data_IF_099243968435
#
_entry.id   IF_099243968435
#
_cell.length_a   1.000
_cell.length_b   1.000
_cell.length_c   1.000
_cell.angle_alpha   90.00
_cell.angle_beta   90.00
_cell.angle_gamma   90.00
#
_symmetry.space_group_name_H-M   'P 1'
#
loop_
_entity.id
_entity.type
_entity.pdbx_description
1 polymer ?
#
# COMPACT_ATOMS: atom_id res chain seq x y z
N UNK A 1 -7.97 22.77 2.22
CA UNK A 1 -9.58 21.58 1.62
C UNK A 1 -8.91 21.72 0.06
N UNK A 2 -9.06 20.29 0.53
CA UNK A 2 -8.65 19.48 -1.30
C UNK A 2 -9.74 18.87 -1.17
N UNK A 3 -10.72 19.07 -1.93
CA UNK A 3 -12.19 18.57 -2.14
C UNK A 3 -12.57 17.07 -2.87
N UNK A 4 -11.11 16.28 -3.38
CA UNK A 4 -11.56 15.53 -4.55
C UNK A 4 -9.88 14.52 -4.49
N UNK A 5 -10.17 13.02 -3.66
CA UNK A 5 -8.97 12.10 -4.32
C UNK A 5 -8.10 12.32 -5.61
N UNK A 6 -9.17 13.09 -6.80
CA UNK A 6 -8.05 13.47 -8.29
C UNK A 6 -7.05 14.65 -7.84
N UNK A 7 -7.30 15.30 -6.92
CA UNK A 7 -6.47 16.66 -6.79
C UNK A 7 -5.30 16.18 -6.05
N UNK A 8 -5.23 14.68 -5.18
CA UNK A 8 -4.03 14.63 -4.91
C UNK A 8 -3.06 14.02 -5.42
N UNK A 9 -3.61 14.07 -6.69
CA UNK A 9 -2.29 13.50 -7.77
C UNK A 9 -2.24 14.33 -8.99
N UNK A 10 -3.08 15.71 -9.18
CA UNK A 10 -2.62 16.60 -10.10
C UNK A 10 -1.31 17.17 -10.66
N UNK A 11 -0.31 16.75 -9.91
CA UNK A 11 1.38 16.95 -10.31
C UNK A 11 1.92 15.47 -11.48
N UNK A 12 1.11 14.70 -11.53
CA UNK A 12 1.61 13.65 -12.47
C UNK A 12 1.51 13.82 -13.90
N UNK A 13 2.89 13.60 -14.58
CA UNK A 13 2.90 14.27 -16.02
C UNK A 13 1.64 13.33 -17.32
N UNK A 14 1.88 12.01 -16.54
CA UNK A 14 0.82 10.94 -17.02
C UNK A 14 0.68 9.78 -16.00
N UNK A 15 -0.26 9.95 -15.48
CA UNK A 15 -0.82 8.57 -14.52
C UNK A 15 -0.74 7.32 -14.88
N UNK A 16 -1.24 7.00 -15.99
CA UNK A 16 -1.39 5.85 -16.94
C UNK A 16 0.30 4.89 -17.30
N UNK A 17 1.10 5.95 -17.85
CA UNK A 17 2.37 5.38 -17.94
C UNK A 17 3.07 5.35 -16.87
N UNK A 18 2.87 5.73 -15.51
CA UNK A 18 3.23 5.93 -14.88
C UNK A 18 2.92 5.03 -13.67
N UNK A 19 1.67 4.43 -13.60
CA UNK A 19 0.79 2.90 -13.34
C UNK A 19 2.12 1.47 -13.74
N UNK A 20 1.74 1.82 -15.38
CA UNK A 20 2.27 0.73 -15.88
C UNK A 20 3.22 0.08 -15.84
N UNK A 21 4.26 1.22 -15.95
CA UNK A 21 6.13 1.34 -15.58
C UNK A 21 5.72 1.16 -14.08
N UNK A 22 4.78 1.69 -12.66
CA UNK A 22 5.60 0.82 -11.67
C UNK A 22 5.16 -0.61 -11.13
N UNK A 23 4.08 -0.88 -12.13
CA UNK A 23 3.52 -2.60 -12.78
C UNK A 23 4.55 -3.20 -12.50
N UNK A 24 5.30 -2.88 -13.76
CA UNK A 24 6.54 -3.30 -14.32
C UNK A 24 8.13 -3.60 -13.19
N UNK A 25 7.96 -2.15 -12.72
CA UNK A 25 8.86 -2.21 -11.32
C UNK A 25 8.41 -3.25 -10.28
N UNK A 26 6.91 -3.32 -9.92
CA UNK A 26 6.62 -4.53 -8.67
C UNK A 26 6.67 -5.66 -9.47
N UNK A 27 6.55 -6.01 -10.41
CA UNK A 27 7.26 -7.16 -11.00
C UNK A 27 8.43 -7.26 -10.91
N UNK A 28 9.56 -6.83 -11.72
CA UNK A 28 10.76 -6.69 -11.36
C UNK A 28 11.31 -7.09 -9.90
N UNK A 29 10.68 -6.01 -8.72
CA UNK A 29 10.82 -6.36 -7.46
C UNK A 29 10.51 -7.56 -6.99
N UNK A 30 9.57 -7.84 -7.33
CA UNK A 30 9.56 -9.52 -7.07
C UNK A 30 10.66 -10.48 -7.64
N UNK A 31 11.20 -10.34 -8.42
CA UNK A 31 12.17 -10.96 -8.93
C UNK A 31 13.95 -10.92 -8.28
N UNK A 32 13.75 -9.59 -8.10
CA UNK A 32 15.10 -9.14 -7.02
C UNK A 32 15.13 -9.86 -5.77
N UNK A 33 15.88 -10.69 -5.14
CA UNK A 33 16.61 -11.16 -4.11
C UNK A 33 15.92 -10.67 -2.63
N UNK A 34 16.18 -9.30 -2.38
CA UNK A 34 16.03 -8.36 -1.49
C UNK A 34 14.97 -8.02 -1.34
N UNK A 35 14.14 -7.89 -1.95
CA UNK A 35 12.49 -7.10 -2.14
C UNK A 35 11.41 -7.32 -0.82
N UNK A 36 11.21 -6.11 0.53
CA UNK A 36 10.59 -6.48 1.59
C UNK A 36 9.28 -6.78 1.53
N UNK A 37 8.90 -7.38 0.36
CA UNK A 37 7.71 -8.60 0.06
C UNK A 37 7.66 -9.31 -0.47
N UNK A 38 8.72 -10.25 0.61
CA UNK A 38 9.32 -11.96 -0.37
C UNK A 38 7.76 -12.69 0.80
N UNK A 39 7.28 -13.06 -0.28
CA UNK A 39 5.82 -14.28 0.34
C UNK A 39 5.01 -14.33 0.25
N UNK A 40 4.13 -12.75 -0.07
CA UNK A 40 2.97 -12.38 0.44
C UNK A 40 1.75 -13.46 -0.55
N UNK A 41 2.15 -13.00 -1.85
CA UNK A 41 1.90 -13.67 -3.60
C UNK A 41 1.90 -15.22 -2.72
N UNK A 42 3.08 -16.07 -2.53
CA UNK A 42 2.37 -17.50 -2.01
C UNK A 42 1.52 -17.48 -1.12
N UNK A 43 1.40 -16.67 -0.39
CA UNK A 43 0.43 -16.49 1.21
C UNK A 43 -0.99 -17.09 0.31
N UNK A 44 -1.11 -16.16 -0.10
CA UNK A 44 -2.27 -15.17 -0.54
C UNK A 44 -2.99 -16.78 -1.75
N UNK A 45 -1.70 -17.03 -2.58
CA UNK A 45 -1.92 -18.24 -3.50
C UNK A 45 -2.54 -19.39 -2.50
N UNK A 46 -1.39 -20.30 -1.93
CA UNK A 46 -1.87 -21.37 -0.78
C UNK A 46 -3.35 -20.81 0.28
N UNK A 47 -3.83 -19.79 0.67
CA UNK A 47 -4.68 -19.35 1.02
C UNK A 47 -6.10 -19.53 -0.12
N UNK A 48 -5.83 -19.14 -1.47
CA UNK A 48 -6.85 -19.06 -2.61
C UNK A 48 -7.39 -20.78 -2.73
N UNK A 49 -6.04 -21.39 -3.23
CA UNK A 49 -6.00 -22.94 -3.35
C UNK A 49 -6.88 -23.65 -2.27
N UNK A 50 -6.90 -23.43 -1.01
CA UNK A 50 -7.80 -23.97 0.23
C UNK A 50 -8.94 -23.34 -0.26
N UNK A 51 -9.22 -22.34 -0.52
CA UNK A 51 -10.66 -21.43 -0.56
C UNK A 51 -11.28 -20.71 -2.00
N UNK A 52 -11.09 -21.66 -3.31
CA UNK A 52 -11.71 -21.36 -4.45
C UNK A 52 -13.57 -21.56 -4.32
N UNK A 53 -14.00 -20.05 -4.95
CA UNK A 53 -13.67 -18.99 -5.46
C UNK A 53 -13.02 -17.86 -4.57
N UNK A 54 -12.01 -17.26 -4.38
CA UNK A 54 -11.57 -15.78 -3.77
C UNK A 54 -11.68 -15.02 -4.64
N UNK A 55 -11.31 -13.26 -3.88
CA UNK A 55 -11.62 -12.12 -4.57
C UNK A 55 -10.98 -11.16 -3.71
N UNK A 56 -10.04 -10.60 -4.90
CA UNK A 56 -9.14 -9.73 -4.56
C UNK A 56 -9.62 -7.95 -4.12
N UNK A 57 -10.05 -7.77 -2.83
CA UNK A 57 -10.50 -6.25 -2.61
C UNK A 57 -9.23 -5.41 -2.83
N UNK A 58 -9.78 -4.16 -3.66
CA UNK A 58 -8.88 -3.09 -3.94
C UNK A 58 -8.08 -3.79 -4.85
N UNK A 59 -8.15 -3.99 -5.65
CA UNK A 59 -7.55 -4.71 -6.61
C UNK A 59 -5.95 -4.14 -7.42
N UNK A 60 -6.28 -3.18 -7.61
CA UNK A 60 -5.13 -1.56 -7.49
C UNK A 60 -4.77 -2.30 -9.04
N UNK A 61 -3.64 -2.30 -9.36
CA UNK A 61 -3.01 -2.89 -10.71
C UNK A 61 -2.80 -4.65 -10.61
N UNK A 62 -3.81 -5.65 -9.70
CA UNK A 62 -3.51 -6.58 -9.92
C UNK A 62 -2.69 -7.92 -10.05
N UNK A 63 -1.19 -7.35 -8.84
CA UNK A 63 0.06 -7.31 -8.16
C UNK A 63 -0.37 -8.74 -7.96
N UNK A 64 -1.62 -9.41 -7.28
CA UNK A 64 -1.21 -10.66 -6.14
C UNK A 64 -2.60 -11.42 -7.07
N UNK A 65 -3.80 -10.55 -7.65
CA UNK A 65 -4.98 -11.07 -8.54
C UNK A 65 -4.65 -11.95 -9.84
N UNK A 66 -3.09 -11.20 -10.65
CA UNK A 66 -3.25 -11.50 -11.91
C UNK A 66 -1.80 -12.88 -11.47
N UNK A 67 -1.28 -12.79 -10.42
CA UNK A 67 -0.49 -14.34 -10.30
C UNK A 67 -1.21 -15.98 -9.54
N UNK A 68 -2.42 -15.36 -9.58
CA UNK A 68 -3.72 -16.34 -8.94
C UNK A 68 -4.59 -16.91 -9.93
N UNK A 69 -5.00 -15.99 -11.27
CA UNK A 69 -5.25 -16.46 -12.12
C UNK A 69 -4.13 -16.94 -13.18
N UNK A 70 -2.77 -16.84 -13.22
CA UNK A 70 -1.54 -17.20 -13.81
C UNK A 70 -1.77 -18.63 -13.36
N UNK A 71 -2.15 -19.31 -11.91
CA UNK A 71 -2.01 -20.28 -11.18
C UNK A 71 -3.42 -21.33 -11.73
N UNK A 72 -4.05 -20.82 -12.31
CA UNK A 72 -5.81 -21.35 -12.67
C UNK A 72 -6.52 -21.16 -11.55
N UNK A 73 -6.47 -20.33 -10.46
CA UNK A 73 -7.25 -20.75 -10.02
C UNK A 73 -8.68 -19.50 -9.83
N UNK A 74 -9.67 -20.20 -9.52
CA UNK A 74 -10.93 -19.46 -9.67
C UNK A 74 -11.07 -18.14 -8.58
N UNK A 75 -10.64 -17.17 -9.28
CA UNK A 75 -10.51 -15.97 -8.74
C UNK A 75 -10.77 -14.46 -9.33
N UNK A 76 -11.88 -13.97 -8.79
CA UNK A 76 -12.59 -12.53 -9.36
C UNK A 76 -11.63 -11.07 -8.00
N UNK A 77 -11.69 -10.24 -9.42
CA UNK A 77 -11.07 -9.28 -9.09
C UNK A 77 -11.94 -7.91 -9.19
N UNK A 78 -12.36 -7.49 -7.98
CA UNK A 78 -13.52 -6.25 -7.99
C UNK A 78 -13.02 -5.38 -6.98
N UNK A 79 -13.51 -3.93 -7.33
CA UNK A 79 -13.56 -3.22 -6.09
C UNK A 79 -15.50 -2.95 -5.88
N UNK A 80 -15.18 -2.62 -4.84
CA UNK A 80 -16.66 -3.27 -3.95
C UNK A 80 -16.79 -4.80 -4.15
N UNK A 81 -16.54 -5.48 -3.35
CA UNK A 81 -17.42 -6.74 -2.83
C UNK A 81 -17.38 -7.05 -1.77
N UNK A 82 -18.13 -8.06 -1.60
CA UNK A 82 -19.12 -9.04 0.12
C UNK A 82 -18.60 -10.86 0.23
N UNK A 83 -17.07 -10.90 1.09
CA UNK A 83 -17.24 -11.76 1.90
C UNK A 83 -15.79 -11.72 2.42
N UNK A 84 -16.36 -11.97 3.75
CA UNK A 84 -15.40 -12.59 5.11
C UNK A 84 -14.12 -11.81 5.68
N UNK A 85 -13.48 -11.72 4.29
CA UNK A 85 -11.79 -10.49 4.58
C UNK A 85 -12.01 -9.45 3.52
N UNK A 86 -11.51 -7.94 4.11
CA UNK A 86 -11.24 -7.06 3.30
C UNK A 86 -9.96 -6.64 3.39
N UNK A 87 -9.15 -6.23 2.74
CA UNK A 87 -8.08 -5.92 2.92
C UNK A 87 -7.07 -4.66 1.89
N UNK A 88 -6.43 -3.82 2.54
CA UNK A 88 -5.98 -2.90 1.83
C UNK A 88 -4.32 -3.41 2.06
N UNK A 89 -3.56 -3.56 1.23
CA UNK A 89 -1.87 -3.98 1.40
C UNK A 89 -1.28 -2.79 0.54
N UNK A 90 0.39 -3.20 0.38
CA UNK A 90 0.86 -2.33 -0.26
C UNK A 90 0.57 -0.66 0.15
N UNK A 91 0.96 -0.59 2.45
CA UNK A 91 0.89 1.13 2.93
C UNK A 91 -0.47 1.67 1.91
N UNK A 92 -1.88 1.35 1.28
CA UNK A 92 -2.74 1.79 1.17
C UNK A 92 -3.22 2.84 1.81
N UNK A 93 -2.91 2.54 3.04
CA UNK A 93 -4.10 3.71 4.01
C UNK A 93 -2.71 4.76 4.44
N UNK A 94 -1.74 4.52 3.96
CA UNK A 94 -0.58 6.13 3.80
C UNK A 94 -1.02 7.26 2.43
N UNK A 95 -1.69 6.22 2.02
CA UNK A 95 -1.94 7.06 0.60
C UNK A 95 -3.23 7.62 1.16
N UNK A 96 -4.12 7.54 1.77
CA UNK A 96 -5.11 8.01 2.09
C UNK A 96 -4.59 9.54 2.71
N UNK A 97 -4.72 10.86 2.20
CA UNK A 97 -3.94 11.91 3.17
C UNK A 97 -4.87 12.65 3.89
N UNK A 98 -6.24 12.30 4.00
CA UNK A 98 -6.92 12.74 4.87
C UNK A 98 -7.62 11.93 6.04
N UNK A 99 -8.42 12.55 7.27
CA UNK A 99 -8.68 11.75 8.02
C UNK A 99 -10.35 11.34 7.51
N UNK A 100 -11.32 12.16 6.25
CA UNK A 100 -12.13 11.89 5.54
C UNK A 100 -12.04 11.13 4.74
N UNK A 101 -10.90 10.95 3.82
CA UNK A 101 -10.91 9.99 3.33
C UNK A 101 -10.49 8.44 3.85
N UNK A 102 -9.66 8.15 4.96
CA UNK A 102 -9.41 7.14 6.17
C UNK A 102 -10.46 6.68 6.62
N UNK A 103 -11.35 7.57 7.01
CA UNK A 103 -12.27 6.78 7.58
C UNK A 103 -13.40 6.61 7.04
N UNK A 104 -13.77 7.09 5.44
CA UNK A 104 -14.68 6.84 4.18
C UNK A 104 -14.11 5.34 3.55
N UNK A 105 -12.94 4.89 3.72
CA UNK A 105 -12.33 3.47 3.21
C UNK A 105 -12.10 2.43 4.60
N UNK A 106 -12.24 3.43 5.99
CA UNK A 106 -12.88 2.17 6.87
C UNK A 106 -14.20 2.20 6.94
N UNK A 107 -15.07 2.68 6.42
CA UNK A 107 -16.42 2.78 6.57
C UNK A 107 -16.99 2.04 5.49
N UNK A 108 -16.57 1.84 4.32
CA UNK A 108 -16.85 1.30 3.28
C UNK A 108 -16.15 -0.28 3.84
N UNK A 109 -14.74 -0.56 4.40
CA UNK A 109 -14.67 -1.66 4.05
C UNK A 109 -15.46 -2.76 5.51
N UNK A 110 -15.96 -1.97 6.34
CA UNK A 110 -17.03 -2.39 7.64
C UNK A 110 -18.24 -2.84 6.94
N UNK A 111 -19.26 -1.76 5.55
CA UNK A 111 -20.40 -2.00 5.15
C UNK A 111 -20.57 -3.61 4.27
N UNK A 112 -18.30 -3.31 3.86
CA UNK A 112 -18.39 -5.18 3.12
C UNK A 112 -17.91 -6.26 3.73
N UNK A 113 -18.02 -5.97 5.21
CA UNK A 113 -18.04 -6.87 5.78
C UNK A 113 -19.81 -8.09 6.31
N UNK A 114 -19.48 -9.71 6.45
CA UNK A 114 -20.74 -10.23 7.19
C UNK A 114 -19.94 -10.13 8.33
N UNK A 115 -21.22 -10.63 9.32
CA UNK A 115 -20.85 -10.99 10.65
C UNK A 115 -19.36 -12.34 10.42
N UNK A 116 -18.49 -12.13 11.82
CA UNK A 116 -17.42 -12.78 11.43
C UNK A 116 -16.06 -12.25 10.86
N UNK A 117 -16.47 -11.44 9.65
CA UNK A 117 -15.43 -10.86 8.57
C UNK A 117 -14.45 -10.20 9.20
N UNK A 118 -13.05 -9.82 8.75
CA UNK A 118 -11.81 -9.09 9.51
C UNK A 118 -11.70 -8.09 8.05
N UNK A 119 -11.18 -6.71 8.32
CA UNK A 119 -10.38 -5.92 7.55
C UNK A 119 -9.14 -5.93 8.14
N UNK A 120 -7.84 -6.41 7.02
CA UNK A 120 -6.62 -6.49 6.54
C UNK A 120 -6.38 -5.26 6.17
N UNK A 121 -5.34 -4.77 7.34
CA UNK A 121 -4.53 -3.85 6.21
C UNK A 121 -3.19 -3.52 6.86
N UNK A 122 -1.65 -2.60 6.22
CA UNK A 122 -0.54 -2.66 6.75
C UNK A 122 -0.37 -1.14 6.46
N UNK A 123 0.87 -0.02 6.92
CA UNK A 123 1.06 0.76 7.92
C UNK A 123 2.20 0.87 8.01
N UNK A 124 2.71 2.19 7.93
CA UNK A 124 4.17 2.32 8.55
C UNK A 124 4.39 3.77 9.21
N UNK A 125 4.67 4.48 10.31
CA UNK A 125 5.02 5.61 10.41
C UNK A 125 7.32 5.47 10.94
N UNK A 126 7.45 6.47 10.09
CA UNK A 126 8.89 6.54 10.17
C UNK A 126 9.33 6.74 11.59
N UNK A 127 10.24 6.55 12.11
CA UNK A 127 11.18 6.88 13.13
C UNK A 127 11.60 8.06 13.34
N UNK A 128 11.72 9.37 13.71
CA UNK A 128 12.18 10.49 14.53
C UNK A 128 13.95 10.75 13.46
N UNK A 129 14.66 9.84 13.86
CA UNK A 129 16.09 9.51 13.59
C UNK A 129 16.11 9.77 11.70
N UNK A 130 15.07 8.69 11.49
CA UNK A 130 14.92 8.36 10.49
C UNK A 130 14.19 9.82 9.13
N UNK A 131 13.10 10.42 9.91
CA UNK A 131 13.34 11.75 9.78
C UNK A 131 14.28 12.94 9.28
N UNK A 132 14.67 12.72 10.61
CA UNK A 132 15.66 13.86 10.54
C UNK A 132 17.19 13.92 9.95
N UNK A 133 17.81 12.36 9.41
CA UNK A 133 18.54 11.95 9.25
C UNK A 133 18.46 11.88 7.37
N UNK A 134 16.99 11.65 6.58
CA UNK A 134 16.99 10.43 5.34
C UNK A 134 15.96 11.75 4.56
N UNK A 135 15.04 12.36 5.60
CA UNK A 135 13.92 13.06 4.90
C UNK A 135 15.03 14.43 3.98
N UNK A 136 14.39 14.65 2.97
CA UNK A 136 15.04 15.94 2.32
C UNK A 136 16.75 15.03 0.81
N UNK A 137 17.04 14.03 1.47
CA UNK A 137 17.91 13.48 0.89
C UNK A 137 17.60 12.64 -0.52
N UNK A 138 18.12 12.37 -1.42
CA UNK A 138 17.96 11.64 -2.30
C UNK A 138 18.18 10.02 -2.31
N UNK A 139 17.51 9.11 -2.58
CA UNK A 139 17.57 8.16 -2.71
C UNK A 139 17.80 7.27 -4.23
N UNK A 140 18.57 6.57 -4.61
CA UNK A 140 18.68 6.03 -6.24
C UNK A 140 18.47 4.16 -5.65
N UNK A 141 18.03 3.92 -6.23
CA UNK A 141 17.48 2.30 -6.77
C UNK A 141 18.06 2.12 -8.34
N UNK A 142 18.71 1.30 -8.48
CA UNK A 142 18.82 1.10 -10.00
C UNK A 142 18.56 -0.49 -9.94
N UNK A 143 18.07 -1.34 -10.87
CA UNK A 143 17.53 -2.20 -11.30
C UNK A 143 17.20 -2.22 -13.08
N UNK A 144 17.13 -3.58 -13.29
CA UNK A 144 16.45 -3.87 -14.82
C UNK A 144 15.45 -5.04 -14.84
N UNK A 145 14.92 -4.42 -15.98
CA UNK A 145 13.42 -5.23 -16.62
C UNK A 145 13.42 -5.57 -17.74
N UNK A 146 13.90 -6.79 -18.31
CA UNK A 146 13.94 -7.67 -19.52
C UNK A 146 14.86 -7.12 -19.85
N UNK A 147 15.95 -6.82 -19.21
CA UNK A 147 17.36 -6.63 -19.40
C UNK A 147 17.63 -4.87 -19.90
N UNK A 148 16.41 -4.14 -19.61
CA UNK A 148 16.85 -2.73 -19.91
C UNK A 148 17.13 -2.00 -18.10
N UNK A 149 17.77 -1.55 -18.49
CA UNK A 149 18.51 -1.03 -17.10
C UNK A 149 17.22 0.52 -16.41
N UNK A 150 16.84 0.30 -15.74
CA UNK A 150 15.93 1.13 -15.10
C UNK A 150 16.59 2.25 -13.62
N UNK A 151 16.24 3.50 -13.70
CA UNK A 151 16.68 4.25 -12.40
C UNK A 151 15.45 4.80 -11.47
N UNK A 152 15.59 4.33 -10.55
CA UNK A 152 14.30 5.22 -9.61
C UNK A 152 15.33 6.15 -8.66
N UNK A 153 14.78 7.40 -8.59
CA UNK A 153 15.23 8.71 -7.64
C UNK A 153 14.12 9.07 -7.05
N UNK A 154 14.10 8.91 -5.63
CA UNK A 154 13.56 9.16 -4.57
C UNK A 154 13.55 10.08 -3.81
N UNK A 155 12.57 11.10 -3.44
CA UNK A 155 13.24 12.58 -1.95
C UNK A 155 12.06 12.48 -1.35
N UNK A 156 11.81 12.09 -0.09
CA UNK A 156 10.48 11.72 0.44
C UNK A 156 10.76 13.44 1.48
N UNK A 157 10.04 14.50 1.40
CA UNK A 157 10.25 15.08 2.91
C UNK A 157 8.36 15.53 3.42
N UNK A 158 9.19 15.80 4.96
CA UNK A 158 7.77 16.17 5.59
C UNK A 158 7.29 17.32 5.28
N UNK A 159 6.05 17.68 4.63
CA UNK A 159 5.58 18.84 4.21
C UNK A 159 4.52 19.11 5.03
N UNK A 160 3.57 18.77 5.89
CA UNK A 160 2.71 19.01 7.09
C UNK A 160 2.97 18.62 8.03
N UNK A 161 3.68 18.73 9.06
CA UNK A 161 3.64 18.31 10.34
C UNK A 161 3.01 18.45 11.23
N UNK A 162 1.73 19.07 11.38
CA UNK A 162 0.56 19.19 12.00
C UNK A 162 0.00 18.24 11.17
N UNK A 163 -0.21 17.96 10.31
CA UNK A 163 -1.26 16.56 9.87
C UNK A 163 -0.96 15.60 9.54
N UNK A 164 1.26 15.55 9.65
CA UNK A 164 1.65 14.62 9.16
C UNK A 164 1.85 13.82 8.33
N UNK A 165 1.64 14.79 6.94
CA UNK A 165 1.87 14.68 5.62
C UNK A 165 2.98 14.68 5.39
N UNK A 166 3.74 13.52 4.75
CA UNK A 166 4.91 13.78 4.25
C UNK A 166 4.56 13.70 2.42
N UNK A 167 5.46 14.15 1.16
CA UNK A 167 5.46 13.98 0.24
C UNK A 167 6.67 13.03 -0.43
N UNK A 168 6.37 12.59 -1.21
CA UNK A 168 7.30 11.50 -1.50
C UNK A 168 7.53 11.86 -3.49
N UNK A 169 8.56 12.40 -3.86
CA UNK A 169 8.32 12.57 -5.19
C UNK A 169 9.44 11.17 -5.74
N UNK A 170 8.94 10.57 -6.72
CA UNK A 170 9.88 9.87 -7.52
C UNK A 170 9.72 10.11 -8.87
N UNK A 171 11.28 9.83 -9.39
CA UNK A 171 11.83 10.35 -10.93
C UNK A 171 11.96 8.56 -11.41
N UNK A 172 11.48 8.64 -12.47
CA UNK A 172 11.95 7.55 -12.55
C UNK A 172 12.57 7.55 -14.24
N UNK A 173 13.63 6.86 -14.34
CA UNK A 173 14.45 6.78 -15.68
C UNK A 173 14.56 5.19 -15.93
N UNK A 174 14.88 5.02 -17.63
CA UNK A 174 14.97 3.69 -18.13
C UNK A 174 16.13 4.11 -19.64
N UNK A 175 16.33 3.30 -19.54
CA UNK A 175 18.15 3.67 -20.43
C UNK A 175 18.56 4.80 -20.23
N UNK A 176 18.76 4.93 -19.15
CA UNK A 176 18.94 7.10 -18.82
C UNK A 176 18.71 7.83 -19.15
N UNK A 177 17.13 7.51 -19.64
CA UNK A 177 15.96 8.78 -20.25
C UNK A 177 15.33 8.46 -19.05
N UNK A 178 14.74 10.11 -18.62
CA UNK A 178 13.96 10.31 -17.88
C UNK A 178 12.44 9.72 -17.93
N UNK A 179 11.49 8.67 -17.54
CA UNK A 179 10.14 8.31 -17.96
C UNK A 179 9.03 9.25 -17.50
N UNK A 180 9.13 9.02 -16.46
CA UNK A 180 8.21 10.17 -15.60
C UNK A 180 8.66 10.91 -14.53
N UNK A 181 7.98 11.82 -13.88
CA UNK A 181 7.98 12.28 -12.14
C UNK A 181 6.49 12.34 -11.66
N UNK A 182 6.43 11.69 -10.44
CA UNK A 182 5.49 12.49 -10.05
C UNK A 182 5.68 12.20 -8.18
N UNK A 183 4.71 13.19 -8.03
CA UNK A 183 4.65 13.36 -6.17
C UNK A 183 3.68 12.72 -5.36
N UNK A 184 3.43 12.56 -4.31
CA UNK A 184 2.42 11.28 -3.79
C UNK A 184 2.14 11.81 -2.41
N UNK A 185 1.47 12.41 -1.64
CA UNK A 185 1.49 12.37 -0.18
C UNK A 185 1.05 11.21 0.36
N UNK A 186 1.98 11.18 1.34
CA UNK A 186 2.10 10.05 2.68
C UNK A 186 1.52 10.07 4.01
N UNK A 187 0.17 10.10 4.71
CA UNK A 187 0.27 10.64 5.83
C UNK A 187 0.46 9.37 6.69
N UNK A 188 1.32 9.79 7.32
CA UNK A 188 1.84 8.81 8.60
C UNK A 188 1.06 8.80 10.05
N UNK A 189 -0.09 7.77 9.80
CA UNK A 189 -0.93 8.06 11.14
C UNK A 189 -0.57 7.28 12.27
N UNK A 190 -0.38 7.49 13.30
CA UNK A 190 0.37 7.17 14.29
C UNK A 190 -0.88 6.35 15.09
N UNK A 191 -0.23 5.29 15.77
CA UNK A 191 -1.22 4.27 16.27
C UNK A 191 -2.32 4.82 16.73
N UNK A 192 -2.72 5.84 17.82
CA UNK A 192 -3.81 5.94 18.40
C UNK A 192 -4.76 6.98 17.36
N UNK A 193 -4.56 7.19 16.19
CA UNK A 193 -5.28 7.78 15.08
C UNK A 193 -6.60 6.30 14.37
N UNK A 194 -5.15 5.57 14.02
CA UNK A 194 -5.73 4.61 13.52
C UNK A 194 -6.88 3.76 14.22
N UNK A 195 -6.71 3.64 15.40
CA UNK A 195 -7.13 2.98 16.92
C UNK A 195 -8.54 3.52 16.07
N UNK A 196 -8.52 5.10 16.80
CA UNK A 196 -9.83 5.96 16.47
C UNK A 196 -10.87 6.09 15.63
N UNK A 197 -9.81 5.79 14.40
CA UNK A 197 -10.65 5.76 13.27
C UNK A 197 -11.41 4.26 12.80
N UNK A 198 -10.84 3.00 13.19
CA UNK A 198 -11.53 1.68 13.01
C UNK A 198 -11.98 1.79 14.36
N UNK A 199 -12.26 2.32 15.33
CA UNK A 199 -13.33 2.64 16.31
C UNK A 199 -14.71 3.44 15.77
N UNK A 200 -14.31 4.26 14.83
CA UNK A 200 -15.17 4.96 14.39
C UNK A 200 -15.96 5.07 13.49
N UNK A 201 -15.32 3.84 13.12
CA UNK A 201 -16.17 2.70 11.65
C UNK A 201 -16.57 1.39 12.02
N UNK A 202 -16.80 1.23 13.16
CA UNK A 202 -17.42 0.48 14.16
C UNK A 202 -16.70 -0.67 14.49
N UNK A 203 -15.25 -0.98 14.48
CA UNK A 203 -14.49 -1.99 14.30
C UNK A 203 -14.12 -2.06 15.96
N UNK A 204 -14.36 -2.84 16.87
CA UNK A 204 -14.48 -2.98 18.27
C UNK A 204 -13.21 -4.03 18.65
N UNK A 205 -12.50 -4.78 17.72
CA UNK A 205 -11.32 -5.65 18.52
C UNK A 205 -10.52 -5.37 16.78
N UNK A 206 -8.82 -5.44 17.28
CA UNK A 206 -8.00 -5.67 16.14
C UNK A 206 -6.58 -5.95 17.05
N UNK A 207 -6.02 -6.94 16.07
CA UNK A 207 -4.77 -7.33 16.02
C UNK A 207 -3.96 -6.43 15.57
N UNK A 208 -3.14 -6.02 16.37
CA UNK A 208 -1.42 -5.44 15.79
C UNK A 208 -0.06 -6.20 15.77
N UNK A 209 0.28 -6.51 14.49
CA UNK A 209 1.54 -7.09 14.44
C UNK A 209 2.89 -6.45 13.98
N UNK A 210 4.18 -6.22 13.98
CA UNK A 210 5.12 -5.82 13.57
C UNK A 210 5.65 -6.88 12.41
N UNK A 211 5.43 -6.15 11.10
CA UNK A 211 5.36 -6.86 9.74
C UNK A 211 4.64 -8.14 9.57
N UNK A 212 4.93 -8.71 8.48
CA UNK A 212 3.57 -9.54 7.84
C UNK A 212 4.28 -11.25 8.24
N UNK A 213 5.22 -11.75 8.82
CA UNK A 213 5.54 -12.76 9.78
C UNK A 213 5.47 -12.51 11.46
N UNK A 214 4.33 -11.75 11.53
CA UNK A 214 3.29 -11.66 13.09
C UNK A 214 4.19 -11.46 13.74
N UNK A 215 5.60 -10.88 14.05
CA UNK A 215 6.27 -10.51 15.04
C UNK A 215 5.54 -9.70 16.10
N UNK A 216 5.70 -9.01 17.69
CA UNK A 216 5.07 -8.26 18.33
C UNK A 216 5.36 -6.51 17.39
N UNK A 217 4.69 -5.91 17.55
CA UNK A 217 5.02 -4.57 16.53
C UNK A 217 6.18 -3.78 17.62
N UNK A 218 7.21 -2.88 16.89
CA UNK A 218 8.27 -2.54 17.16
C UNK A 218 7.67 -0.88 16.42
N UNK A 219 8.22 0.19 16.81
CA UNK A 219 8.17 1.53 16.34
C UNK A 219 9.32 1.45 14.95
N UNK A 220 9.91 0.70 14.45
CA UNK A 220 11.02 0.94 13.60
C UNK A 220 10.61 0.24 12.49
N UNK A 221 9.57 -0.62 12.52
CA UNK A 221 9.12 -1.60 11.30
C UNK A 221 7.59 -1.38 10.94
N UNK A 222 6.93 -1.96 9.70
CA UNK A 222 5.88 -1.69 9.59
C UNK A 222 5.11 -2.40 10.53
N UNK A 223 3.96 -1.87 10.30
CA UNK A 223 2.67 -2.96 11.29
C UNK A 223 1.51 -3.35 10.26
N UNK A 224 1.22 -4.10 10.41
CA UNK A 224 0.02 -5.22 9.98
C UNK A 224 -1.48 -5.47 11.12
N UNK A 225 -2.44 -4.57 10.84
CA UNK A 225 -3.75 -5.03 11.44
C UNK A 225 -4.51 -5.43 10.87
N UNK A 226 -5.00 -5.91 11.66
CA UNK A 226 -6.22 -7.23 11.57
C UNK A 226 -7.59 -6.57 12.51
N UNK A 227 -8.71 -5.97 12.16
CA UNK A 227 -9.15 -5.39 12.63
C UNK A 227 -10.92 -6.13 12.54
N UNK A 228 -12.08 -6.20 13.42
CA UNK A 228 -12.94 -6.68 13.87
C UNK A 228 -14.02 -6.27 14.36
N UNK A 229 -15.41 -6.84 13.42
CA UNK A 229 -16.49 -5.79 13.91
C UNK A 229 -16.97 -5.32 15.25
#
# INVERSE_FOLDING_TARGET
MVDSPADAYADADDPGAFFDLLAAVAVARREAADAPWTGDVEFYRELAREHEPALEVGVGTGRVYLDLLAAGLDVDGGDRSADGLVYAPARTINHLPTLSTLRGAFAAARECLRPGGRFAFNTFVPGFEVVAEQYGEERVREFSVDGVPHREVSVTRLTDELEQVAHIRRTLYRDGERVATRETPLALYPKRVLELALEAAGFSEWTLYGGFDREPPTADRETVWVAEP
#
